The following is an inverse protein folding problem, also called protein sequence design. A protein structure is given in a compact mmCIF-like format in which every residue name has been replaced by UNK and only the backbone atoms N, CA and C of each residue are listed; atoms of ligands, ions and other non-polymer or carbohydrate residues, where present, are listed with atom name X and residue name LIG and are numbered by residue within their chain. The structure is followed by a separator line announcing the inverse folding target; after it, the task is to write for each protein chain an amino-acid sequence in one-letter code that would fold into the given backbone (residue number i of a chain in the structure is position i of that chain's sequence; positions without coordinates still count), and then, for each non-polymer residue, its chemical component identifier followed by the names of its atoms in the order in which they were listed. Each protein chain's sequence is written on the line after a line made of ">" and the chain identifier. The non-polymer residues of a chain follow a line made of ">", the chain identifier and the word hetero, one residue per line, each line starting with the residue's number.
data_IF_616722454219
#
_entry.id   IF_616722454219
#
_cell.length_a   1.000
_cell.length_b   1.000
_cell.length_c   1.000
_cell.angle_alpha   90.00
_cell.angle_beta   90.00
_cell.angle_gamma   90.00
#
_symmetry.space_group_name_H-M   'P 1'
#
loop_
_entity.id
_entity.type
_entity.pdbx_description
1 polymer ?
#
# COMPACT_ATOMS: atom_id res chain seq x y z
N UNK A 1 -14.49 -32.85 -21.25
CA UNK A 1 -15.54 -32.66 -21.60
C UNK A 1 -15.68 -31.71 -22.88
N UNK A 2 -14.99 -31.76 -23.97
CA UNK A 2 -14.59 -30.54 -24.69
C UNK A 2 -15.05 -31.19 -26.14
N UNK A 3 -15.93 -32.16 -26.55
CA UNK A 3 -16.16 -32.83 -27.68
C UNK A 3 -17.31 -31.90 -28.03
N UNK A 4 -18.54 -31.72 -27.69
CA UNK A 4 -19.45 -31.38 -28.07
C UNK A 4 -19.75 -29.93 -28.85
N UNK A 5 -18.73 -28.64 -28.65
CA UNK A 5 -18.61 -27.59 -29.48
C UNK A 5 -17.98 -27.83 -31.16
N UNK A 6 -17.20 -28.82 -31.43
CA UNK A 6 -16.58 -29.27 -32.36
C UNK A 6 -17.51 -30.12 -33.30
N UNK A 7 -18.24 -30.50 -33.32
CA UNK A 7 -19.39 -31.28 -33.80
C UNK A 7 -20.32 -30.78 -34.06
N UNK A 8 -20.80 -29.55 -33.30
CA UNK A 8 -21.86 -28.55 -33.58
C UNK A 8 -21.28 -27.79 -35.07
N UNK A 9 -20.08 -27.11 -34.68
CA UNK A 9 -19.60 -26.21 -35.94
C UNK A 9 -18.98 -27.06 -37.20
N UNK A 10 -19.04 -28.57 -36.83
CA UNK A 10 -18.52 -29.04 -37.95
C UNK A 10 -19.91 -29.39 -38.84
N UNK A 11 -20.86 -29.99 -38.16
CA UNK A 11 -22.26 -29.83 -38.93
C UNK A 11 -22.56 -28.41 -39.35
N UNK A 12 -22.49 -27.82 -38.74
CA UNK A 12 -22.72 -26.14 -39.18
C UNK A 12 -21.98 -25.55 -40.28
N UNK A 13 -20.57 -26.16 -40.37
CA UNK A 13 -20.00 -25.70 -41.71
C UNK A 13 -20.45 -26.24 -42.70
N UNK A 14 -20.58 -27.92 -42.66
CA UNK A 14 -21.44 -28.75 -43.52
C UNK A 14 -22.69 -28.37 -44.26
N UNK A 15 -23.45 -27.77 -43.16
CA UNK A 15 -24.96 -27.05 -43.53
C UNK A 15 -24.70 -25.67 -44.90
N UNK A 16 -23.62 -25.15 -44.26
CA UNK A 16 -23.43 -23.87 -45.20
C UNK A 16 -22.68 -24.35 -46.54
N UNK A 17 -21.65 -25.28 -47.08
CA UNK A 17 -21.03 -25.93 -47.87
C UNK A 17 -22.50 -26.26 -48.47
N UNK A 18 -22.85 -26.94 -47.99
CA UNK A 18 -24.51 -27.74 -48.63
C UNK A 18 -25.14 -26.52 -49.77
N UNK A 19 -25.36 -25.67 -48.49
CA UNK A 19 -26.21 -24.23 -48.93
C UNK A 19 -25.50 -23.53 -50.40
N UNK A 20 -23.99 -23.37 -50.29
CA UNK A 20 -23.37 -23.05 -51.28
C UNK A 20 -23.25 -23.74 -52.17
N UNK A 21 -23.52 -24.85 -51.94
CA UNK A 21 -23.76 -26.19 -53.24
C UNK A 21 -25.13 -25.92 -53.97
N UNK A 22 -26.16 -25.41 -53.33
CA UNK A 22 -27.55 -25.89 -54.06
C UNK A 22 -27.43 -23.92 -54.52
N UNK A 23 -27.19 -23.31 -53.99
CA UNK A 23 -26.91 -22.26 -54.89
C UNK A 23 -26.21 -21.69 -56.11
N UNK A 24 -24.97 -22.92 -56.59
CA UNK A 24 -24.42 -23.18 -57.44
C UNK A 24 -25.01 -23.84 -58.57
N UNK A 25 -25.35 -25.12 -58.04
CA UNK A 25 -26.45 -25.55 -59.31
C UNK A 25 -27.91 -24.81 -59.58
N UNK A 26 -28.72 -24.34 -58.54
CA UNK A 26 -29.27 -23.63 -59.31
C UNK A 26 -29.17 -22.15 -60.04
N UNK A 27 -28.03 -21.92 -59.86
CA UNK A 27 -27.24 -20.80 -60.91
C UNK A 27 -26.82 -21.36 -62.48
N UNK A 28 -26.45 -22.66 -62.40
CA UNK A 28 -25.99 -22.93 -63.20
C UNK A 28 -27.19 -23.70 -64.40
N UNK A 29 -28.31 -24.47 -63.64
CA UNK A 29 -30.17 -24.53 -64.04
C UNK A 29 -30.39 -23.14 -64.72
N UNK A 30 -30.41 -21.95 -63.99
CA UNK A 30 -31.13 -20.77 -64.47
C UNK A 30 -29.79 -20.97 -65.92
N UNK A 31 -29.07 -20.64 -66.08
CA UNK A 31 -28.12 -20.52 -67.27
C UNK A 31 -28.54 -21.87 -68.48
N UNK A 32 -29.28 -22.58 -67.93
CA UNK A 32 -29.26 -23.59 -69.09
C UNK A 32 -30.52 -23.18 -69.48
N UNK A 33 -31.24 -23.20 -68.55
CA UNK A 33 -32.99 -22.58 -68.90
C UNK A 33 -32.45 -21.09 -69.76
N UNK A 34 -32.06 -20.19 -69.20
CA UNK A 34 -31.73 -18.82 -70.21
C UNK A 34 -31.21 -19.19 -71.44
N UNK A 35 -30.49 -20.11 -71.83
CA UNK A 35 -29.78 -20.65 -72.76
C UNK A 35 -30.72 -21.06 -74.10
N UNK A 36 -31.84 -22.25 -73.28
CA UNK A 36 -32.94 -22.59 -73.69
C UNK A 36 -33.80 -21.80 -74.51
N UNK A 37 -33.98 -20.98 -73.64
CA UNK A 37 -35.24 -19.20 -73.58
C UNK A 37 -34.95 -18.83 -75.01
N UNK A 38 -33.59 -18.91 -75.00
CA UNK A 38 -32.89 -17.84 -75.96
C UNK A 38 -32.92 -18.41 -77.26
N UNK A 39 -32.92 -20.15 -77.40
CA UNK A 39 -33.38 -21.15 -78.56
C UNK A 39 -34.43 -21.07 -78.99
N UNK A 40 -35.78 -21.05 -77.87
CA UNK A 40 -36.70 -21.04 -78.40
C UNK A 40 -37.34 -19.61 -79.43
N UNK A 41 -36.82 -18.89 -78.44
CA UNK A 41 -37.35 -17.01 -79.00
C UNK A 41 -36.65 -17.01 -80.54
N UNK A 42 -35.42 -17.37 -80.80
CA UNK A 42 -35.09 -17.37 -82.25
C UNK A 42 -35.49 -18.07 -83.15
N UNK A 43 -36.41 -19.81 -82.58
CA UNK A 43 -37.08 -20.26 -83.32
C UNK A 43 -38.86 -19.09 -83.80
N UNK A 44 -39.04 -18.61 -82.29
CA UNK A 44 -40.15 -18.31 -82.31
C UNK A 44 -40.04 -17.24 -83.55
N UNK A 45 -38.68 -16.23 -83.75
CA UNK A 45 -38.40 -15.16 -84.37
C UNK A 45 -39.03 -16.06 -86.07
N UNK A 46 -37.87 -17.17 -86.39
CA UNK A 46 -38.08 -17.41 -87.70
C UNK A 46 -39.75 -18.08 -87.83
N UNK A 47 -40.17 -18.66 -87.21
CA UNK A 47 -41.34 -19.00 -87.56
C UNK A 47 -42.20 -17.60 -87.66
N UNK A 48 -42.11 -16.55 -86.88
CA UNK A 48 -42.78 -15.54 -87.30
C UNK A 48 -42.55 -15.22 -88.52
N UNK A 49 -41.08 -14.82 -88.88
CA UNK A 49 -40.67 -14.85 -90.14
C UNK A 49 -41.10 -15.26 -91.39
N UNK A 50 -41.51 -16.30 -91.12
CA UNK A 50 -41.56 -17.95 -92.27
C UNK A 50 -43.32 -17.60 -92.46
N UNK A 51 -44.22 -17.24 -91.17
CA UNK A 51 -45.38 -16.82 -91.41
C UNK A 51 -46.14 -15.63 -91.87
N UNK A 52 -45.00 -15.00 -91.93
CA UNK A 52 -44.98 -13.26 -92.46
C UNK A 52 -45.00 -13.67 -94.31
N UNK A 53 -43.76 -14.45 -94.43
CA UNK A 53 -43.56 -14.75 -95.82
C UNK A 53 -44.85 -15.97 -96.77
N UNK A 54 -45.17 -16.55 -96.01
CA UNK A 54 -46.50 -17.30 -96.02
C UNK A 54 -48.20 -16.67 -96.35
N UNK A 55 -47.92 -15.58 -95.68
CA UNK A 55 -48.89 -14.79 -95.81
C UNK A 55 -48.95 -13.88 -96.68
N UNK A 56 -47.85 -13.13 -97.00
CA UNK A 56 -47.46 -12.48 -97.94
C UNK A 56 -47.36 -13.37 -99.16
N UNK A 57 -47.55 -14.83 -99.47
CA UNK A 57 -47.59 -15.32 -100.41
C UNK A 57 -49.14 -15.50 -100.96
N UNK A 58 -49.86 -15.68 -99.61
CA UNK A 58 -51.39 -16.07 -99.40
C UNK A 58 -51.74 -14.80 -100.17
N UNK A 59 -51.53 -13.23 -99.87
CA UNK A 59 -52.08 -12.34 -100.36
C UNK A 59 -51.74 -12.09 -102.15
N UNK A 60 -50.40 -12.46 -102.54
CA UNK A 60 -50.52 -12.85 -103.93
C UNK A 60 -51.12 -13.12 -104.82
N UNK A 61 -51.30 -14.86 -104.03
CA UNK A 61 -52.06 -15.69 -104.73
C UNK A 61 -53.18 -15.13 -105.13
N UNK A 62 -54.24 -14.75 -103.83
CA UNK A 62 -55.65 -13.77 -104.43
C UNK A 62 -55.62 -12.69 -104.94
N UNK A 63 -54.11 -12.14 -105.06
CA UNK A 63 -54.56 -10.92 -105.98
C UNK A 63 -54.13 -11.52 -107.52
N UNK A 64 -53.39 -12.56 -107.75
CA UNK A 64 -53.39 -13.26 -108.89
C UNK A 64 -54.69 -13.91 -109.47
N UNK A 65 -55.44 -14.46 -108.76
CA UNK A 65 -56.68 -15.25 -108.68
C UNK A 65 -57.51 -14.39 -108.70
N UNK A 66 -57.91 -12.75 -108.32
CA UNK A 66 -58.75 -11.64 -108.67
C UNK A 66 -58.57 -11.24 -110.02
N UNK A 67 -57.11 -11.18 -110.08
CA UNK A 67 -56.77 -10.43 -111.50
C UNK A 67 -56.86 -11.26 -112.60
N UNK A 68 -56.55 -12.24 -112.62
CA UNK A 68 -56.68 -13.71 -113.69
C UNK A 68 -58.27 -13.82 -113.93
N UNK A 69 -59.22 -13.54 -112.75
CA UNK A 69 -60.95 -13.54 -113.05
C UNK A 69 -61.24 -12.45 -113.56
N UNK A 70 -60.92 -11.07 -113.34
CA UNK A 70 -60.87 -10.16 -114.16
C UNK A 70 -60.54 -10.14 -115.67
N UNK A 71 -59.59 -10.55 -115.54
CA UNK A 71 -58.62 -10.95 -117.21
C UNK A 71 -59.46 -11.84 -118.55
N UNK A 72 -59.52 -13.20 -117.52
CA UNK A 72 -61.16 -13.99 -117.69
C UNK A 72 -62.44 -13.76 -117.96
N UNK A 73 -62.82 -12.48 -117.22
CA UNK A 73 -64.07 -11.83 -117.62
C UNK A 73 -64.24 -10.69 -118.69
N UNK A 74 -62.97 -10.53 -118.87
CA UNK A 74 -62.70 -8.99 -119.65
C UNK A 74 -62.19 -10.14 -121.42
N UNK A 75 -61.51 -10.96 -121.21
CA UNK A 75 -61.50 -11.70 -122.54
C UNK A 75 -62.93 -12.44 -122.87
N UNK A 76 -63.47 -13.11 -122.17
CA UNK A 76 -64.99 -13.43 -122.32
C UNK A 76 -65.96 -12.24 -123.21
N UNK A 77 -65.93 -11.21 -122.17
CA UNK A 77 -66.68 -10.14 -122.73
C UNK A 77 -65.60 -9.30 -124.09
N UNK A 78 -64.72 -9.82 -124.67
CA UNK A 78 -63.97 -9.31 -125.94
C UNK A 78 -64.52 -10.34 -126.90
N UNK A 79 -64.74 -11.60 -126.52
CA UNK A 79 -65.21 -12.25 -127.21
C UNK A 79 -66.23 -12.44 -127.72
N UNK A 80 -67.20 -12.20 -126.63
CA UNK A 80 -68.36 -11.65 -127.35
C UNK A 80 -69.05 -10.57 -128.30
N UNK A 81 -68.06 -9.48 -128.03
CA UNK A 81 -68.15 -8.33 -128.80
C UNK A 81 -67.72 -8.61 -130.13
N UNK A 82 -66.43 -8.86 -130.32
CA UNK A 82 -65.75 -9.89 -131.29
C UNK A 82 -66.88 -10.38 -132.11
N UNK A 83 -67.67 -11.39 -131.76
CA UNK A 83 -68.82 -12.42 -132.25
C UNK A 83 -69.91 -11.51 -132.80
N UNK A 84 -70.16 -10.55 -132.12
CA UNK A 84 -70.87 -9.54 -132.41
C UNK A 84 -71.30 -8.98 -133.45
N UNK A 85 -70.06 -8.55 -133.65
CA UNK A 85 -69.33 -7.74 -134.90
C UNK A 85 -69.18 -8.42 -136.01
N UNK A 86 -68.49 -9.66 -136.01
CA UNK A 86 -67.95 -10.27 -137.04
C UNK A 86 -69.84 -11.46 -137.25
N UNK A 87 -70.46 -11.61 -136.80
CA UNK A 87 -71.76 -11.80 -137.20
C UNK A 87 -72.95 -10.90 -137.92
N UNK A 88 -72.44 -9.66 -137.36
CA UNK A 88 -73.16 -8.23 -137.98
C UNK A 88 -72.68 -8.19 -139.23
N UNK A 89 -71.25 -8.47 -139.60
CA UNK A 89 -70.32 -8.28 -140.51
C UNK A 89 -70.34 -9.38 -141.55
N UNK A 90 -71.35 -10.32 -140.97
CA UNK A 90 -71.64 -11.36 -142.14
C UNK A 90 -72.91 -12.14 -142.62
N UNK A 91 -73.73 -10.99 -141.56
CA UNK A 91 -75.15 -10.70 -142.13
C UNK A 91 -74.79 -9.41 -143.11
N UNK A 92 -74.15 -8.41 -142.94
CA UNK A 92 -74.32 -7.51 -144.19
C UNK A 92 -73.37 -8.06 -145.05
N UNK A 93 -72.89 -9.16 -145.54
CA UNK A 93 -72.12 -9.24 -147.02
C UNK A 93 -73.07 -10.87 -147.35
N UNK A 94 -74.12 -11.08 -146.65
CA UNK A 94 -74.88 -12.48 -147.56
C UNK A 94 -76.46 -12.21 -147.61
N UNK A 95 -76.91 -11.33 -148.34
CA UNK A 95 -78.24 -11.57 -148.47
C UNK A 95 -78.87 -12.55 -148.56
N UNK A 96 -79.67 -12.30 -147.45
CA UNK A 96 -81.20 -13.84 -148.03
C UNK A 96 -80.79 -15.56 -147.86
N UNK A 97 -79.42 -15.47 -147.37
CA UNK A 97 -79.46 -17.14 -147.03
C UNK A 97 -79.02 -17.26 -145.08
N UNK A 98 -80.04 -16.31 -144.59
CA UNK A 98 -79.55 -15.95 -143.24
C UNK A 98 -79.61 -16.84 -142.42
N UNK A 99 -80.20 -17.65 -142.02
CA UNK A 99 -80.81 -18.91 -140.97
C UNK A 99 -79.69 -19.92 -141.09
N UNK A 100 -79.18 -20.83 -141.44
CA UNK A 100 -78.39 -21.76 -141.70
C UNK A 100 -76.49 -21.33 -141.40
N UNK A 101 -76.42 -20.69 -141.76
CA UNK A 101 -74.91 -19.96 -141.94
C UNK A 101 -74.67 -19.40 -140.12
N UNK A 102 -76.10 -18.39 -139.85
CA UNK A 102 -76.05 -17.63 -138.65
C UNK A 102 -76.51 -18.49 -137.40
N UNK A 103 -76.78 -20.09 -137.72
CA UNK A 103 -76.58 -20.82 -136.79
C UNK A 103 -75.44 -21.98 -136.54
N UNK A 104 -74.83 -22.03 -137.79
CA UNK A 104 -73.66 -22.82 -137.60
C UNK A 104 -72.23 -21.89 -137.41
N UNK A 105 -72.60 -20.24 -137.58
CA UNK A 105 -71.73 -19.76 -136.47
C UNK A 105 -72.14 -19.48 -135.24
N UNK A 106 -73.05 -19.78 -134.75
CA UNK A 106 -73.54 -19.83 -133.15
C UNK A 106 -72.67 -21.10 -132.98
N UNK A 107 -73.54 -21.77 -133.36
CA UNK A 107 -72.96 -23.63 -133.00
C UNK A 107 -71.67 -23.45 -132.80
N UNK A 108 -70.57 -22.78 -133.99
CA UNK A 108 -69.19 -22.48 -133.88
C UNK A 108 -68.83 -21.51 -132.03
N UNK A 109 -69.48 -21.11 -131.97
CA UNK A 109 -69.60 -19.69 -131.08
C UNK A 109 -69.69 -20.40 -129.75
N UNK A 110 -70.78 -21.35 -129.66
CA UNK A 110 -71.16 -21.96 -128.22
C UNK A 110 -70.15 -23.12 -128.34
N UNK A 111 -69.29 -23.62 -128.73
CA UNK A 111 -68.50 -25.13 -128.60
C UNK A 111 -67.05 -23.87 -128.47
N UNK A 112 -66.66 -23.00 -128.80
CA UNK A 112 -65.14 -22.42 -128.63
C UNK A 112 -65.31 -21.70 -127.04
N UNK A 113 -66.74 -20.80 -126.35
CA UNK A 113 -67.53 -20.43 -125.42
C UNK A 113 -67.29 -21.61 -124.49
N UNK A 114 -67.88 -22.79 -124.84
CA UNK A 114 -67.85 -24.30 -123.72
C UNK A 114 -66.33 -24.65 -123.60
N UNK A 115 -65.65 -24.46 -124.72
CA UNK A 115 -64.10 -25.15 -124.65
C UNK A 115 -63.32 -23.99 -123.62
N UNK A 116 -63.44 -22.50 -123.73
CA UNK A 116 -63.03 -21.75 -122.85
C UNK A 116 -63.14 -21.50 -121.53
N UNK A 117 -64.82 -21.55 -121.47
CA UNK A 117 -65.56 -22.74 -120.20
C UNK A 117 -64.62 -23.28 -119.49
N UNK A 118 -64.36 -24.18 -119.78
CA UNK A 118 -64.00 -25.53 -119.44
C UNK A 118 -62.56 -25.72 -119.16
N UNK A 119 -61.58 -24.87 -119.95
CA UNK A 119 -60.51 -24.11 -119.63
C UNK A 119 -60.22 -23.07 -118.43
N UNK A 120 -61.34 -22.27 -118.54
CA UNK A 120 -61.54 -21.61 -117.26
C UNK A 120 -61.81 -22.13 -115.82
N UNK A 121 -62.96 -23.11 -116.34
CA UNK A 121 -63.13 -23.94 -114.75
C UNK A 121 -61.77 -25.11 -114.53
N UNK A 122 -61.12 -25.42 -115.18
CA UNK A 122 -59.91 -26.24 -114.82
C UNK A 122 -58.92 -25.30 -114.12
N UNK A 123 -58.64 -24.06 -114.94
CA UNK A 123 -57.54 -23.36 -114.23
C UNK A 123 -57.96 -22.52 -113.38
N UNK A 124 -59.31 -22.43 -112.84
CA UNK A 124 -59.98 -21.53 -111.62
C UNK A 124 -60.01 -22.91 -110.50
N UNK A 125 -59.82 -24.01 -110.63
CA UNK A 125 -59.93 -25.47 -109.89
C UNK A 125 -58.58 -25.67 -109.40
N UNK A 126 -57.54 -25.17 -110.49
CA UNK A 126 -55.73 -25.38 -110.03
C UNK A 126 -55.49 -24.36 -109.03
N UNK A 127 -56.67 -22.84 -109.33
CA UNK A 127 -55.96 -21.79 -108.55
C UNK A 127 -56.78 -21.82 -107.25
N UNK A 128 -57.55 -22.37 -107.19
CA UNK A 128 -58.49 -22.35 -105.74
C UNK A 128 -57.80 -24.08 -104.81
N UNK A 129 -57.47 -24.87 -105.41
CA UNK A 129 -56.17 -25.27 -104.85
C UNK A 129 -55.02 -24.87 -104.99
N UNK A 130 -54.31 -24.15 -104.90
CA UNK A 130 -53.08 -23.27 -104.54
C UNK A 130 -53.27 -22.20 -103.62
N UNK A 131 -54.75 -21.32 -103.63
CA UNK A 131 -55.26 -21.11 -102.59
C UNK A 131 -55.49 -21.80 -100.91
N UNK A 132 -56.31 -23.15 -100.98
CA UNK A 132 -56.15 -23.77 -99.76
C UNK A 132 -55.12 -24.03 -99.21
N UNK A 133 -54.11 -25.26 -100.85
CA UNK A 133 -52.43 -25.08 -100.07
C UNK A 133 -51.96 -24.30 -99.56
N UNK A 134 -51.87 -22.74 -100.18
CA UNK A 134 -51.58 -21.68 -99.08
C UNK A 134 -52.20 -21.38 -97.80
N UNK A 135 -53.31 -21.68 -97.73
CA UNK A 135 -54.32 -21.07 -96.49
C UNK A 135 -53.93 -22.51 -95.21
N UNK A 136 -53.83 -23.82 -95.74
CA UNK A 136 -53.10 -24.78 -95.12
C UNK A 136 -52.18 -24.81 -94.44
N UNK A 137 -50.79 -23.77 -95.04
CA UNK A 137 -49.58 -23.90 -95.21
C UNK A 137 -49.88 -22.65 -94.18
N UNK A 138 -49.90 -21.49 -94.08
CA UNK A 138 -50.21 -20.35 -93.40
C UNK A 138 -50.76 -21.22 -91.66
N UNK A 139 -52.01 -21.63 -91.90
CA UNK A 139 -52.87 -22.60 -90.80
C UNK A 139 -51.64 -23.36 -89.94
N UNK A 140 -51.09 -24.12 -90.47
CA UNK A 140 -50.29 -24.77 -90.11
C UNK A 140 -48.44 -23.73 -88.84
N UNK A 141 -48.40 -22.81 -89.84
CA UNK A 141 -47.52 -21.48 -89.42
C UNK A 141 -47.61 -21.19 -88.31
N UNK A 142 -49.24 -20.87 -87.99
CA UNK A 142 -49.65 -20.48 -87.32
C UNK A 142 -49.66 -21.13 -86.08
N UNK A 143 -50.11 -22.28 -85.72
CA UNK A 143 -50.51 -23.22 -84.95
C UNK A 143 -48.52 -23.39 -84.11
N UNK A 144 -47.84 -23.93 -85.41
CA UNK A 144 -46.46 -23.90 -84.81
C UNK A 144 -46.23 -22.89 -83.73
N UNK A 145 -46.15 -21.78 -84.78
CA UNK A 145 -46.11 -20.76 -83.74
C UNK A 145 -46.73 -20.47 -82.45
N UNK A 146 -48.52 -20.64 -82.43
CA UNK A 146 -48.61 -20.27 -80.57
C UNK A 146 -47.71 -21.14 -80.02
N UNK A 147 -47.76 -22.78 -80.48
CA UNK A 147 -47.39 -23.53 -79.80
C UNK A 147 -45.62 -23.72 -79.35
N UNK A 148 -44.96 -23.09 -80.03
CA UNK A 148 -43.65 -22.06 -79.94
C UNK A 148 -43.95 -20.63 -78.95
N UNK A 149 -44.67 -19.88 -78.95
CA UNK A 149 -44.81 -19.00 -78.50
C UNK A 149 -45.45 -19.74 -76.43
N UNK A 150 -46.33 -20.72 -76.57
CA UNK A 150 -46.65 -21.03 -75.06
C UNK A 150 -45.36 -22.23 -74.66
N UNK A 151 -44.42 -22.60 -75.86
CA UNK A 151 -42.78 -23.17 -75.00
C UNK A 151 -42.07 -22.04 -74.37
N UNK A 152 -41.91 -20.75 -75.32
CA UNK A 152 -41.29 -19.70 -74.70
C UNK A 152 -41.76 -19.38 -73.09
N UNK A 153 -43.07 -19.29 -72.94
CA UNK A 153 -43.72 -18.44 -71.72
C UNK A 153 -43.30 -19.95 -70.65
N UNK A 154 -43.68 -21.21 -71.01
CA UNK A 154 -43.05 -22.34 -69.86
C UNK A 154 -42.01 -21.97 -69.42
N UNK A 155 -40.60 -21.99 -70.59
CA UNK A 155 -39.73 -21.96 -70.16
C UNK A 155 -39.62 -20.70 -69.09
N UNK A 156 -39.85 -19.46 -69.75
CA UNK A 156 -39.67 -18.58 -68.91
C UNK A 156 -40.16 -18.33 -67.28
N UNK A 157 -41.23 -19.18 -67.07
CA UNK A 157 -41.69 -19.44 -65.69
C UNK A 157 -40.99 -20.12 -65.09
N UNK A 158 -40.34 -21.61 -65.73
CA UNK A 158 -39.88 -22.28 -64.92
C UNK A 158 -38.22 -21.51 -64.48
N UNK A 159 -37.88 -20.39 -65.52
CA UNK A 159 -36.27 -19.63 -65.48
C UNK A 159 -36.85 -18.98 -64.10
N UNK A 160 -37.88 -18.36 -64.29
CA UNK A 160 -38.55 -17.17 -62.90
C UNK A 160 -38.42 -17.82 -61.62
N UNK A 161 -39.34 -19.55 -61.61
CA UNK A 161 -39.20 -19.69 -60.14
C UNK A 161 -37.99 -20.31 -60.05
N UNK A 162 -36.82 -20.75 -60.67
CA UNK A 162 -35.39 -21.20 -60.11
C UNK A 162 -34.90 -19.38 -59.44
N UNK A 163 -35.26 -18.70 -60.55
CA UNK A 163 -34.61 -17.68 -59.70
C UNK A 163 -35.04 -17.37 -58.29
N UNK A 164 -36.44 -17.14 -58.52
CA UNK A 164 -37.02 -16.89 -57.33
C UNK A 164 -36.56 -18.15 -55.82
N UNK A 165 -36.79 -19.17 -56.76
CA UNK A 165 -35.72 -20.40 -55.24
C UNK A 165 -34.44 -20.09 -54.84
N UNK A 166 -33.72 -19.65 -55.89
CA UNK A 166 -32.15 -19.50 -56.35
C UNK A 166 -32.06 -18.45 -54.70
N UNK A 167 -32.93 -17.23 -55.22
CA UNK A 167 -33.12 -16.11 -54.23
C UNK A 167 -33.04 -16.20 -52.80
N UNK A 168 -34.20 -17.16 -52.66
CA UNK A 168 -34.48 -17.60 -51.24
C UNK A 168 -33.63 -18.72 -50.46
N UNK A 169 -32.83 -19.47 -51.16
CA UNK A 169 -32.06 -20.08 -50.76
C UNK A 169 -30.85 -18.90 -50.49
N UNK A 170 -30.60 -18.13 -51.23
CA UNK A 170 -29.21 -17.28 -50.96
C UNK A 170 -29.98 -16.21 -50.07
N UNK A 171 -30.98 -15.93 -49.79
CA UNK A 171 -30.98 -14.66 -48.40
C UNK A 171 -30.93 -15.65 -47.17
N UNK A 172 -31.53 -17.19 -47.07
CA UNK A 172 -31.41 -18.15 -46.01
C UNK A 172 -30.11 -18.16 -45.50
N UNK A 173 -28.88 -18.75 -46.80
CA UNK A 173 -27.56 -18.94 -46.49
C UNK A 173 -27.12 -18.24 -45.77
N UNK A 174 -26.93 -16.49 -46.42
CA UNK A 174 -26.73 -15.39 -45.60
C UNK A 174 -27.14 -15.04 -44.29
N UNK A 175 -28.64 -15.35 -44.19
CA UNK A 175 -29.08 -15.20 -42.49
C UNK A 175 -28.06 -16.22 -42.01
N UNK A 176 -28.07 -17.34 -42.47
CA UNK A 176 -27.12 -18.57 -41.36
C UNK A 176 -25.81 -18.37 -41.35
N UNK A 177 -25.04 -17.76 -42.41
CA UNK A 177 -23.79 -17.18 -42.56
C UNK A 177 -23.56 -15.46 -41.67
N UNK A 178 -24.78 -14.91 -41.21
CA UNK A 178 -24.68 -13.54 -40.67
C UNK A 178 -25.08 -14.25 -38.73
N UNK A 179 -25.63 -15.04 -38.62
CA UNK A 179 -26.01 -15.84 -37.05
C UNK A 179 -24.62 -16.18 -36.70
N UNK A 180 -23.89 -17.27 -37.68
CA UNK A 180 -22.82 -17.44 -37.13
C UNK A 180 -21.48 -16.99 -36.97
N UNK A 181 -21.17 -15.73 -38.13
CA UNK A 181 -20.23 -14.58 -37.59
C UNK A 181 -20.73 -14.02 -36.52
N UNK A 182 -21.75 -13.73 -35.77
CA UNK A 182 -22.43 -12.55 -34.74
C UNK A 182 -21.98 -14.21 -33.57
N UNK A 183 -22.57 -15.17 -33.53
CA UNK A 183 -22.00 -16.07 -32.62
C UNK A 183 -20.85 -16.51 -32.24
N UNK A 184 -19.90 -16.36 -33.07
CA UNK A 184 -18.71 -16.62 -33.34
C UNK A 184 -17.48 -15.39 -32.34
N UNK A 185 -18.15 -13.62 -32.88
CA UNK A 185 -17.76 -12.55 -32.35
C UNK A 185 -18.00 -12.63 -30.89
N UNK A 186 -19.31 -13.15 -30.52
CA UNK A 186 -19.51 -13.28 -29.13
C UNK A 186 -18.90 -14.50 -27.94
N UNK A 187 -18.87 -15.74 -28.70
CA UNK A 187 -17.29 -16.48 -28.18
C UNK A 187 -16.15 -15.77 -28.06
N UNK A 188 -15.55 -14.78 -29.01
CA UNK A 188 -14.46 -14.12 -28.87
C UNK A 188 -14.61 -13.25 -27.82
N UNK A 189 -15.29 -12.17 -27.97
CA UNK A 189 -15.90 -11.60 -26.63
C UNK A 189 -16.12 -12.42 -25.25
N UNK A 190 -16.74 -13.27 -24.98
CA UNK A 190 -16.50 -14.01 -23.56
C UNK A 190 -14.92 -14.61 -23.67
N UNK A 191 -14.28 -14.99 -24.42
CA UNK A 191 -12.95 -15.28 -24.33
C UNK A 191 -12.32 -14.46 -23.81
N UNK A 192 -12.58 -13.17 -24.31
CA UNK A 192 -11.21 -11.96 -23.84
C UNK A 192 -11.84 -11.53 -22.81
N UNK A 193 -12.86 -11.40 -22.08
CA UNK A 193 -13.31 -11.06 -20.75
C UNK A 193 -13.04 -12.15 -19.84
N UNK A 194 -13.45 -13.23 -20.39
CA UNK A 194 -12.46 -14.46 -19.36
C UNK A 194 -10.80 -14.42 -19.08
N UNK A 195 -9.75 -13.92 -20.46
CA UNK A 195 -9.05 -13.84 -19.57
C UNK A 195 -8.52 -12.80 -19.20
N UNK A 196 -9.47 -11.87 -19.52
CA UNK A 196 -9.31 -10.31 -18.93
C UNK A 196 -9.95 -10.62 -17.09
N UNK A 197 -10.51 -11.66 -17.21
CA UNK A 197 -10.73 -12.29 -15.28
C UNK A 197 -9.51 -12.76 -14.90
N UNK A 198 -9.05 -13.57 -15.60
CA UNK A 198 -7.99 -14.77 -15.06
C UNK A 198 -6.51 -13.84 -14.99
N UNK A 199 -6.25 -12.42 -16.14
CA UNK A 199 -5.50 -11.61 -15.90
C UNK A 199 -5.15 -11.13 -14.76
N UNK A 200 -6.23 -10.24 -14.20
CA UNK A 200 -7.07 -9.62 -13.01
C UNK A 200 -6.59 -10.90 -11.93
N UNK A 201 -7.14 -11.60 -11.70
CA UNK A 201 -6.93 -12.81 -10.83
C UNK A 201 -5.67 -12.86 -10.81
N UNK A 202 -5.26 -13.27 -10.99
CA UNK A 202 -3.40 -13.62 -11.51
C UNK A 202 -2.45 -12.42 -10.49
N UNK A 203 -2.81 -11.11 -11.32
CA UNK A 203 -2.17 -9.90 -10.66
C UNK A 203 -2.78 -9.60 -9.56
N UNK A 204 -4.00 -9.88 -8.88
CA UNK A 204 -4.58 -9.79 -7.42
C UNK A 204 -3.94 -11.09 -6.48
N UNK A 205 -3.65 -11.97 -6.66
CA UNK A 205 -2.64 -13.23 -6.32
C UNK A 205 -1.02 -12.91 -5.91
N UNK A 206 -0.67 -11.86 -6.90
CA UNK A 206 0.81 -11.59 -7.25
C UNK A 206 0.89 -10.70 -5.92
N UNK A 207 0.32 -9.48 -5.94
CA UNK A 207 -0.17 -8.45 -4.99
C UNK A 207 -0.11 -8.70 -3.41
N UNK A 208 -1.21 -10.42 -3.56
CA UNK A 208 -0.92 -10.63 -2.02
C UNK A 208 0.37 -11.63 -1.85
N UNK A 209 0.58 -12.08 -2.91
CA UNK A 209 2.07 -12.71 -2.17
C UNK A 209 3.34 -11.46 -1.99
N UNK A 210 3.13 -10.52 -2.47
CA UNK A 210 3.65 -9.57 -2.22
C UNK A 210 3.87 -8.92 -0.90
N UNK A 211 2.30 -8.58 -0.03
CA UNK A 211 2.43 -8.30 0.53
C UNK A 211 2.40 -9.28 2.07
N UNK A 212 2.30 -10.86 1.50
CA UNK A 212 2.54 -12.09 2.22
C UNK A 212 3.87 -12.02 2.80
N UNK A 213 4.67 -11.35 1.77
CA UNK A 213 6.29 -11.91 2.03
C UNK A 213 6.75 -10.61 2.91
N UNK A 214 5.93 -9.29 2.50
CA UNK A 214 6.34 -8.18 3.47
C UNK A 214 6.34 -8.45 4.77
N UNK A 215 5.10 -8.66 5.46
CA UNK A 215 4.51 -9.28 6.53
C UNK A 215 5.56 -10.31 7.32
N UNK A 216 5.49 -11.02 6.18
CA UNK A 216 6.91 -12.13 6.99
C UNK A 216 7.49 -11.21 7.12
N UNK A 217 8.76 -10.73 6.53
CA UNK A 217 9.69 -9.93 7.08
C UNK A 217 9.18 -8.82 8.52
N UNK A 218 8.26 -8.04 8.05
CA UNK A 218 8.28 -7.50 9.69
C UNK A 218 7.84 -8.45 11.07
N UNK A 219 7.30 -9.48 10.38
CA UNK A 219 6.72 -10.50 11.76
C UNK A 219 8.71 -10.88 12.09
N UNK A 220 9.39 -10.89 11.15
CA UNK A 220 10.64 -11.49 11.12
C UNK A 220 11.58 -10.39 12.39
N UNK A 221 11.58 -9.15 11.50
CA UNK A 221 12.53 -8.32 12.34
C UNK A 221 11.58 -7.68 13.75
N UNK A 222 10.30 -7.92 14.21
CA UNK A 222 9.29 -7.46 15.81
C UNK A 222 9.60 -8.76 16.25
N UNK A 223 10.08 -10.22 15.86
CA UNK A 223 10.87 -11.53 16.67
C UNK A 223 12.16 -11.50 16.83
N UNK A 224 12.79 -10.75 16.08
CA UNK A 224 14.61 -10.63 16.29
C UNK A 224 14.50 -9.03 17.16
N UNK A 225 13.49 -8.23 17.64
CA UNK A 225 13.62 -7.15 18.27
C UNK A 225 13.18 -7.51 19.69
N UNK A 226 12.18 -8.63 19.69
CA UNK A 226 11.84 -8.88 21.12
C UNK A 226 12.62 -10.28 21.36
N UNK A 227 13.42 -10.77 20.78
CA UNK A 227 14.42 -11.67 21.41
C UNK A 227 15.64 -10.61 21.98
N UNK A 228 16.21 -9.60 21.32
CA UNK A 228 17.20 -8.56 21.70
C UNK A 228 16.61 -7.98 23.07
N UNK A 229 15.68 -7.52 23.29
CA UNK A 229 14.62 -6.93 24.39
C UNK A 229 14.47 -7.94 25.80
N UNK A 230 14.21 -9.41 25.27
CA UNK A 230 14.55 -11.11 26.34
C UNK A 230 15.68 -10.59 26.82
N UNK A 231 16.90 -10.82 25.69
CA UNK A 231 18.70 -11.04 26.60
C UNK A 231 18.89 -9.70 26.84
N UNK A 232 18.34 -8.32 27.02
CA UNK A 232 18.66 -7.42 27.68
C UNK A 232 18.00 -7.08 28.83
N UNK A 233 16.77 -7.86 29.09
CA UNK A 233 16.28 -8.04 30.52
C UNK A 233 16.86 -8.63 31.43
N UNK A 234 17.55 -10.39 30.71
CA UNK A 234 18.10 -11.12 31.38
C UNK A 234 19.54 -10.74 31.87
N UNK A 235 19.72 -9.40 30.65
CA UNK A 235 20.89 -9.06 31.46
C UNK A 235 20.84 -8.28 32.23
N UNK A 236 19.50 -7.39 32.47
CA UNK A 236 19.28 -6.74 33.70
C UNK A 236 18.61 -7.08 35.24
N UNK A 237 18.66 -8.56 34.83
CA UNK A 237 17.91 -9.30 35.80
C UNK A 237 19.30 -9.93 36.47
N UNK A 238 19.85 -10.22 35.67
CA UNK A 238 22.10 -10.56 36.64
C UNK A 238 22.61 -9.32 37.32
N UNK A 239 22.71 -8.05 36.52
CA UNK A 239 23.04 -6.77 36.83
C UNK A 239 22.31 -6.60 38.35
N UNK A 240 21.09 -6.42 38.44
CA UNK A 240 20.14 -6.33 39.89
C UNK A 240 20.33 -7.58 40.46
N UNK A 241 20.55 -8.53 40.54
CA UNK A 241 21.17 -9.74 41.24
C UNK A 241 22.20 -9.79 42.36
N UNK A 242 23.31 -8.85 40.64
CA UNK A 242 24.52 -8.34 41.50
C UNK A 242 24.43 -7.47 42.29
N UNK A 243 24.31 -6.32 41.93
CA UNK A 243 23.48 -5.25 43.16
C UNK A 243 23.08 -6.02 44.41
N UNK A 244 22.06 -6.36 44.28
CA UNK A 244 21.28 -7.02 45.53
C UNK A 244 22.44 -7.42 46.61
N UNK A 245 23.10 -8.60 46.12
CA UNK A 245 24.40 -9.72 46.73
C UNK A 245 25.85 -8.48 47.35
N UNK A 246 25.63 -7.14 46.22
CA UNK A 246 26.16 -6.27 47.06
C UNK A 246 25.93 -5.28 48.17
N UNK A 247 24.63 -5.27 47.80
CA UNK A 247 23.95 -4.44 48.96
C UNK A 247 23.70 -5.17 50.19
N UNK A 248 23.50 -6.36 49.95
CA UNK A 248 23.54 -7.50 51.36
C UNK A 248 24.83 -7.09 52.05
N UNK A 249 25.95 -7.87 51.47
CA UNK A 249 27.12 -7.54 51.75
C UNK A 249 27.79 -6.50 52.52
N UNK A 250 27.39 -4.89 52.08
CA UNK A 250 27.58 -3.97 52.49
C UNK A 250 26.65 -3.88 53.82
N UNK A 251 25.33 -4.30 53.86
CA UNK A 251 24.69 -4.37 54.77
C UNK A 251 25.33 -5.29 56.19
N UNK A 252 26.03 -6.77 55.80
CA UNK A 252 26.70 -7.42 56.53
C UNK A 252 28.10 -6.53 57.17
N UNK A 253 28.47 -6.10 56.50
CA UNK A 253 29.57 -5.28 56.85
C UNK A 253 29.28 -3.66 57.88
N UNK A 254 28.10 -3.18 57.46
CA UNK A 254 27.66 -1.81 58.55
C UNK A 254 27.65 -2.96 59.84
N UNK A 255 26.59 -3.69 59.50
CA UNK A 255 26.74 -5.18 60.76
C UNK A 255 27.52 -5.10 61.89
N UNK A 256 28.54 -5.67 60.95
CA UNK A 256 29.84 -5.83 61.85
C UNK A 256 30.91 -4.71 62.30
N UNK A 257 30.38 -3.39 61.57
CA UNK A 257 31.22 -2.35 61.89
C UNK A 257 30.56 -1.31 63.57
N UNK A 258 28.91 -2.13 63.16
CA UNK A 258 27.89 -1.22 64.35
C UNK A 258 28.46 -2.22 65.63
N UNK A 259 28.73 -3.64 65.48
CA UNK A 259 29.13 -4.22 66.83
C UNK A 259 30.57 -3.90 67.51
N UNK A 260 31.33 -3.32 65.94
CA UNK A 260 32.26 -3.17 66.71
C UNK A 260 32.27 -1.55 67.63
N UNK A 261 31.81 -0.95 66.91
CA UNK A 261 31.62 0.42 67.46
C UNK A 261 30.49 0.51 69.01
N UNK A 262 29.38 -0.74 69.01
CA UNK A 262 29.13 -0.89 70.03
C UNK A 262 30.13 -1.61 71.28
N UNK A 263 30.49 -1.97 70.82
CA UNK A 263 32.06 -2.88 71.89
C UNK A 263 33.15 -2.01 72.06
N UNK A 264 33.22 -0.83 71.59
CA UNK A 264 34.25 0.33 71.77
C UNK A 264 33.80 1.03 72.21
N UNK A 265 32.18 1.81 72.15
CA UNK A 265 31.18 2.49 73.17
C UNK A 265 31.45 1.61 74.64
N UNK A 266 30.89 0.74 74.74
CA UNK A 266 31.00 -0.40 76.19
C UNK A 266 32.06 -0.29 76.94
N UNK A 267 33.70 -0.45 76.16
CA UNK A 267 34.96 -0.21 76.34
C UNK A 267 35.06 1.10 77.22
N UNK A 268 35.10 1.98 76.42
CA UNK A 268 34.78 3.50 76.47
C UNK A 268 33.85 3.86 78.05
N UNK A 269 32.95 3.57 77.76
CA UNK A 269 32.28 3.79 78.93
C UNK A 269 32.44 3.08 79.84
N UNK A 270 32.93 1.60 80.07
CA UNK A 270 33.66 0.80 81.16
C UNK A 270 35.36 1.84 82.01
N UNK A 271 35.52 2.16 81.08
CA UNK A 271 37.06 3.40 81.37
C UNK A 271 36.62 4.27 81.82
N UNK A 272 35.42 5.23 81.49
CA UNK A 272 34.75 6.52 81.78
C UNK A 272 34.32 5.89 83.53
N UNK A 273 33.57 4.83 83.62
CA UNK A 273 33.66 4.36 84.66
C UNK A 273 34.15 4.14 85.92
N UNK A 274 35.50 2.94 85.60
CA UNK A 274 36.50 2.95 85.73
C UNK A 274 37.44 4.44 86.54
N UNK A 275 37.15 5.40 85.38
CA UNK A 275 37.85 6.78 85.75
C UNK A 275 37.11 7.67 87.05
N UNK A 276 35.71 7.22 87.19
CA UNK A 276 34.75 8.07 87.28
C UNK A 276 35.08 7.35 89.01
N UNK A 277 35.08 6.14 89.54
CA UNK A 277 35.79 5.10 90.37
C UNK A 277 36.60 5.89 90.87
N UNK A 278 37.78 5.69 90.18
CA UNK A 278 38.63 6.09 90.76
C UNK A 278 39.17 7.99 91.46
N UNK A 279 38.48 8.36 90.29
CA UNK A 279 38.99 10.07 90.33
C UNK A 279 37.88 10.22 91.52
N UNK A 280 36.92 9.54 92.19
CA UNK A 280 36.17 10.43 93.02
C UNK A 280 36.64 9.34 94.39
N UNK A 281 37.29 8.59 94.52
CA UNK A 281 37.91 8.05 95.68
C UNK A 281 39.46 8.85 95.60
N UNK A 282 40.01 8.67 94.90
CA UNK A 282 41.41 9.34 94.91
C UNK A 282 41.35 10.81 95.04
N UNK A 283 40.29 12.15 94.50
CA UNK A 283 40.11 12.86 95.17
C UNK A 283 39.64 13.32 96.20
N UNK A 284 38.31 12.27 96.80
CA UNK A 284 38.15 12.51 98.30
C UNK A 284 39.20 12.13 99.17
N UNK A 285 40.21 11.41 99.05
CA UNK A 285 41.03 11.23 99.75
C UNK A 285 42.30 11.88 99.77
N UNK A 286 42.75 12.24 98.81
CA UNK A 286 43.48 13.78 98.71
C UNK A 286 42.98 14.89 99.61
N UNK A 287 41.63 15.21 99.23
CA UNK A 287 41.14 16.41 100.41
C UNK A 287 41.37 16.27 101.54
N UNK A 288 40.79 14.45 102.00
CA UNK A 288 41.09 14.76 103.26
C UNK A 288 42.67 14.74 103.75
N UNK A 289 43.24 14.13 103.30
CA UNK A 289 44.67 14.61 103.81
C UNK A 289 45.39 15.41 103.82
N UNK A 290 44.49 16.44 102.67
CA UNK A 290 45.05 17.93 102.72
C UNK A 290 44.11 18.56 104.00
N UNK A 291 43.28 18.56 104.60
CA UNK A 291 42.47 18.84 105.50
C UNK A 291 43.08 18.65 106.66
N UNK A 292 43.98 17.25 106.39
CA UNK A 292 44.37 16.59 107.79
C UNK A 292 45.87 17.95 108.01
N UNK A 293 46.07 17.57 107.12
CA UNK A 293 47.69 18.76 107.07
C UNK A 293 47.42 20.22 107.70
N UNK A 294 46.35 20.79 107.16
CA UNK A 294 46.29 21.68 107.72
C UNK A 294 45.86 22.12 109.07
N UNK A 295 44.91 20.98 109.33
CA UNK A 295 44.69 20.83 111.04
C UNK A 295 46.08 20.62 111.26
N UNK A 296 46.56 19.46 111.58
CA UNK A 296 48.31 19.94 111.64
C UNK A 296 48.77 20.96 112.21
N UNK A 297 48.82 21.86 110.49
CA UNK A 297 49.59 22.66 110.64
C UNK A 297 49.00 23.73 111.88
N UNK A 298 47.54 24.39 111.57
CA UNK A 298 47.24 24.43 112.67
C UNK A 298 47.33 24.08 114.34
N UNK A 299 47.31 23.16 114.85
CA UNK A 299 47.81 22.46 115.91
C UNK A 299 49.26 23.09 116.00
N UNK A 300 50.20 22.89 115.56
CA UNK A 300 51.19 23.44 115.48
C UNK A 300 51.81 25.07 115.82
N UNK A 301 50.96 25.76 115.33
CA UNK A 301 50.77 27.36 115.17
C UNK A 301 50.19 27.52 116.44
N UNK A 302 49.03 27.08 116.98
CA UNK A 302 48.49 27.14 118.19
C UNK A 302 49.43 26.60 119.07
N UNK A 303 50.53 25.91 119.17
CA UNK A 303 51.75 25.11 120.46
C UNK A 303 52.68 26.04 120.12
N UNK A 304 53.08 26.78 118.92
CA UNK A 304 54.11 27.92 118.73
C UNK A 304 53.56 29.01 120.06
N UNK A 305 52.25 29.45 119.59
CA UNK A 305 51.64 30.21 120.43
C UNK A 305 51.45 30.40 121.77
N UNK A 306 51.48 29.22 122.27
CA UNK A 306 51.31 28.62 123.96
C UNK A 306 53.09 29.07 124.48
N UNK A 307 54.18 28.41 123.59
CA UNK A 307 55.30 28.11 123.54
C UNK A 307 55.49 29.97 123.95
N UNK A 308 55.34 30.59 122.72
CA UNK A 308 55.61 32.23 123.16
C UNK A 308 54.87 32.80 124.21
N UNK A 309 53.71 32.14 124.47
CA UNK A 309 53.42 32.91 125.47
C UNK A 309 54.25 32.93 126.74
N UNK A 310 54.57 31.31 127.52
CA UNK A 310 55.41 31.02 128.24
C UNK A 310 56.61 31.56 128.61
N UNK A 311 57.39 31.74 126.95
CA UNK A 311 58.69 32.43 127.21
C UNK A 311 58.31 34.11 127.83
N UNK A 312 57.70 34.67 126.99
CA UNK A 312 57.34 35.51 127.50
C UNK A 312 56.73 36.33 129.04
N UNK A 313 56.15 35.26 129.38
CA UNK A 313 55.65 34.96 130.76
C UNK A 313 57.40 35.07 131.70
N UNK A 314 58.22 34.11 131.08
CA UNK A 314 59.73 33.87 131.76
C UNK A 314 60.24 35.16 131.88
N UNK A 315 60.60 35.82 130.36
CA UNK A 315 61.22 37.21 130.49
C UNK A 315 60.82 38.04 131.24
N UNK A 316 59.16 38.31 131.91
CA UNK A 316 58.79 39.29 132.79
C UNK A 316 58.95 38.69 133.97
N UNK A 317 59.41 37.64 134.45
CA UNK A 317 59.92 37.23 135.78
C UNK A 317 61.30 37.64 135.94
N UNK A 318 62.23 37.11 135.14
CA UNK A 318 63.54 37.62 134.87
C UNK A 318 63.83 39.12 135.26
N UNK A 319 62.81 39.70 134.76
CA UNK A 319 63.13 41.52 134.35
C UNK A 319 62.66 41.64 136.04
N UNK A 320 61.81 41.67 136.45
CA UNK A 320 61.30 41.79 137.53
C UNK A 320 62.95 41.01 139.05
N UNK A 321 63.30 40.15 138.59
CA UNK A 321 64.15 39.73 139.03
C UNK A 321 66.12 41.11 139.32
N UNK A 322 66.22 41.64 138.10
CA UNK A 322 66.86 41.93 137.58
C UNK A 322 66.80 43.66 137.93
N UNK A 323 65.61 44.00 138.53
CA UNK A 323 65.66 45.13 138.51
C UNK A 323 65.51 44.94 140.37
N UNK A 324 65.22 43.90 140.89
CA UNK A 324 65.37 43.99 142.69
C UNK A 324 67.12 44.18 142.87
N UNK A 325 67.47 42.94 141.96
CA UNK A 325 69.52 43.22 142.35
C UNK A 325 70.09 44.61 141.84
N UNK A 326 69.18 45.27 140.98
CA UNK A 326 70.05 46.31 140.59
C UNK A 326 69.54 47.41 141.77
N UNK A 327 68.81 47.52 142.57
CA UNK A 327 68.26 48.85 143.73
C UNK A 327 69.28 48.15 144.54
N UNK A 328 68.86 46.63 144.78
CA UNK A 328 69.72 46.03 145.74
C UNK A 328 71.56 46.36 146.14
N UNK A 329 71.78 46.78 144.73
CA UNK A 329 73.63 47.01 143.77
C UNK A 329 73.56 48.22 144.90
N UNK A 330 72.78 49.04 143.79
CA UNK A 330 72.89 50.48 144.09
C UNK A 330 72.56 51.11 145.58
N UNK A 331 71.69 50.13 146.82
CA UNK A 331 71.90 50.98 147.95
C UNK A 331 73.24 50.43 148.79
N UNK A 332 73.66 49.01 148.41
CA UNK A 332 74.97 48.80 148.42
C UNK A 332 76.55 49.53 148.16
N UNK A 333 76.44 50.18 146.30
CA UNK A 333 77.43 51.10 146.43
C UNK A 333 76.72 52.16 147.33
N UNK A 334 75.89 53.22 147.57
CA UNK A 334 75.34 54.41 148.11
C UNK A 334 75.83 54.01 149.34
N UNK A 335 76.01 52.98 150.41
CA UNK A 335 76.78 52.67 151.62
C UNK A 335 77.99 52.48 151.41
N UNK A 336 78.75 51.90 150.48
CA UNK A 336 80.02 51.39 149.95
C UNK A 336 80.97 52.88 150.20
N UNK A 337 80.26 53.86 149.40
CA UNK A 337 80.66 55.60 149.15
C UNK A 337 80.58 56.38 150.66
N UNK A 338 79.85 56.83 151.09
CA UNK A 338 80.11 57.05 152.44
C UNK A 338 80.79 56.77 153.43
N UNK A 339 81.15 55.14 153.56
CA UNK A 339 82.13 55.00 154.07
C UNK A 339 83.49 55.14 153.72
N UNK A 340 83.80 55.09 152.37
CA UNK A 340 85.02 56.15 151.83
C UNK A 340 85.06 57.51 151.84
N UNK A 341 84.02 57.92 151.58
CA UNK A 341 84.29 59.46 151.70
C UNK A 341 84.33 59.87 153.20
N UNK A 342 84.32 59.24 154.13
CA UNK A 342 84.38 59.97 155.24
C UNK A 342 85.99 59.15 156.40
N UNK A 343 86.45 58.03 155.38
CA UNK A 343 87.97 57.94 155.73
C UNK A 343 89.15 58.63 155.11
N UNK A 344 88.53 58.85 153.95
CA UNK A 344 89.35 60.06 153.32
C UNK A 344 90.29 61.06 153.41
N UNK A 345 89.15 61.80 154.85
CA UNK A 345 89.68 63.49 155.16
C UNK A 345 90.46 63.22 156.06
N UNK A 346 91.14 61.97 156.98
CA UNK A 346 91.94 62.05 158.05
C UNK A 346 93.32 61.10 157.95
N UNK A 347 93.46 60.41 157.01
CA UNK A 347 94.87 59.47 157.18
C UNK A 347 95.42 59.15 156.07
N UNK A 348 96.41 59.58 155.66
CA UNK A 348 97.45 58.75 155.61
C UNK A 348 98.09 57.84 154.63
N UNK A 349 99.12 58.49 153.39
CA UNK A 349 100.16 57.92 153.28
C UNK A 349 99.82 56.66 152.18
N UNK A 350 100.92 56.78 151.26
CA UNK A 350 101.32 55.43 150.23
C UNK A 350 100.27 54.90 149.10
N UNK A 351 101.06 54.80 148.17
CA UNK A 351 101.29 53.81 146.69
C UNK A 351 99.99 53.13 146.56
N UNK A 352 100.23 52.88 145.18
CA UNK A 352 101.04 52.98 143.95
C UNK A 352 99.89 52.26 143.10
N UNK A 353 100.24 51.96 141.82
CA UNK A 353 100.18 50.81 140.86
C UNK A 353 99.20 50.69 140.54
N UNK A 354 98.74 50.19 139.44
CA UNK A 354 98.57 49.16 138.08
C UNK A 354 98.36 48.26 137.40
N UNK A 355 97.95 48.43 136.23
CA UNK A 355 97.34 47.63 135.35
C UNK A 355 95.76 46.92 135.56
N UNK A 356 95.34 46.55 134.30
CA UNK A 356 94.71 45.65 133.81
C UNK A 356 94.34 46.18 132.56
N UNK A 357 93.61 46.01 131.54
CA UNK A 357 94.07 44.22 130.49
C UNK A 357 92.43 43.79 130.68
N UNK A 358 92.15 43.34 129.16
CA UNK A 358 91.19 42.20 129.11
C UNK A 358 89.86 42.21 128.77
N UNK A 359 89.78 41.83 127.40
CA UNK A 359 89.20 40.58 126.91
C UNK A 359 87.08 40.98 126.87
N UNK A 360 86.85 40.43 126.08
CA UNK A 360 85.51 39.69 125.95
C UNK A 360 84.76 40.05 123.97
N UNK A 361 84.42 39.32 123.30
CA UNK A 361 83.83 37.59 122.79
C UNK A 361 82.38 38.19 122.94
N UNK A 362 82.32 37.21 121.72
CA UNK A 362 79.82 37.32 121.60
C UNK A 362 79.85 38.03 120.42
N UNK A 363 78.91 37.85 120.13
CA UNK A 363 78.26 36.48 119.39
C UNK A 363 77.00 36.80 118.23
N UNK A 364 76.46 35.53 118.12
CA UNK A 364 75.42 35.51 117.23
C UNK A 364 74.10 36.56 116.10
N UNK A 365 74.04 35.52 115.08
CA UNK A 365 73.25 35.21 114.53
C UNK A 365 72.01 35.93 114.16
N UNK A 366 71.11 36.48 112.97
CA UNK A 366 70.03 36.05 112.46
C UNK A 366 69.71 37.01 111.56
N UNK A 367 68.72 36.63 110.74
CA UNK A 367 67.95 37.40 109.47
C UNK A 367 68.04 36.98 108.12
N UNK A 368 66.49 35.75 107.62
CA UNK A 368 65.72 37.17 106.71
C UNK A 368 66.45 36.56 104.97
N UNK A 369 65.77 36.53 104.43
CA UNK A 369 63.93 36.40 103.80
C UNK A 369 64.17 35.99 102.62
N UNK A 370 62.58 35.01 102.50
CA UNK A 370 61.54 35.34 101.45
C UNK A 370 62.13 34.55 100.02
N UNK A 371 60.73 33.29 99.65
CA UNK A 371 60.46 33.04 98.49
C UNK A 371 59.50 34.05 98.09
N UNK A 372 58.79 34.62 96.81
CA UNK A 372 57.82 33.79 96.46
C UNK A 372 57.55 33.38 94.89
N UNK A 373 56.25 32.07 95.10
CA UNK A 373 55.23 32.30 94.53
C UNK A 373 55.14 32.51 92.66
N UNK A 374 54.96 30.91 92.32
CA UNK A 374 52.99 30.58 91.35
C UNK A 374 53.17 31.50 90.47
N UNK A 375 52.67 30.95 89.33
CA UNK A 375 51.06 30.99 88.64
C UNK A 375 50.86 30.76 87.11
N UNK A 376 50.07 29.34 87.19
CA UNK A 376 49.12 28.80 86.16
C UNK A 376 49.20 29.52 84.46
N UNK A 377 48.56 28.60 83.60
CA UNK A 377 47.34 29.04 82.22
C UNK A 377 48.00 28.71 80.62
N UNK A 378 47.17 28.01 80.19
CA UNK A 378 46.93 27.46 78.62
C UNK A 378 47.43 27.42 77.54
N UNK A 379 47.54 26.59 76.55
CA UNK A 379 46.82 26.63 75.46
C UNK A 379 47.04 25.09 74.82
N UNK A 380 45.87 24.95 73.90
CA UNK A 380 45.40 25.05 73.13
C UNK A 380 45.97 24.72 71.80
N UNK A 381 45.65 23.27 70.61
CA UNK A 381 46.36 23.32 69.86
C UNK A 381 45.60 22.62 68.84
N UNK A 382 44.30 22.78 68.33
CA UNK A 382 43.51 22.31 67.44
C UNK A 382 43.42 22.01 66.07
N UNK A 383 43.52 20.88 65.69
CA UNK A 383 43.97 20.69 64.42
C UNK A 383 43.02 20.57 63.32
N UNK A 384 42.40 21.08 62.50
CA UNK A 384 41.51 20.98 61.32
C UNK A 384 42.06 20.71 60.08
N UNK A 385 41.09 19.46 59.32
CA UNK A 385 41.40 19.64 58.19
C UNK A 385 40.08 19.90 56.86
N UNK A 386 40.24 21.01 55.98
CA UNK A 386 40.01 21.28 54.91
C UNK A 386 38.32 20.76 54.93
N UNK A 387 37.22 21.66 54.38
CA UNK A 387 35.95 21.19 53.46
C UNK A 387 36.04 20.66 52.64
N UNK A 388 35.36 19.78 52.02
CA UNK A 388 35.11 19.17 51.01
C UNK A 388 34.45 19.36 50.17
N UNK A 389 34.11 20.14 49.07
CA UNK A 389 33.22 20.90 47.38
C UNK A 389 32.17 20.05 47.34
N UNK A 390 30.73 20.72 47.24
CA UNK A 390 30.00 20.30 46.35
C UNK A 390 30.25 20.13 45.05
N UNK A 391 29.64 18.75 44.36
CA UNK A 391 29.74 18.39 43.41
C UNK A 391 28.12 18.49 42.53
N UNK A 392 27.81 20.02 42.10
CA UNK A 392 26.21 20.12 41.34
C UNK A 392 26.47 18.78 40.22
N UNK A 393 25.84 18.17 40.03
CA UNK A 393 25.32 17.73 38.99
C UNK A 393 24.31 18.16 38.38
N UNK A 394 24.58 18.69 36.65
CA UNK A 394 23.60 19.18 36.01
C UNK A 394 22.61 17.82 36.07
N UNK A 395 21.36 18.63 35.84
CA UNK A 395 20.07 17.93 35.27
C UNK A 395 19.81 17.81 34.07
N UNK A 396 20.49 17.26 32.42
CA UNK A 396 19.95 17.98 31.20
C UNK A 396 18.92 17.05 31.22
N UNK A 397 17.72 17.66 31.26
CA UNK A 397 16.16 17.69 30.89
C UNK A 397 16.18 17.22 29.47
N UNK A 398 16.56 16.05 28.64
CA UNK A 398 16.25 16.05 27.43
C UNK A 398 14.73 16.05 26.73
N UNK A 399 14.49 17.46 26.00
CA UNK A 399 13.17 16.95 25.20
C UNK A 399 12.87 16.21 24.50
N UNK A 400 11.51 15.94 24.35
CA UNK A 400 10.90 14.19 23.46
C UNK A 400 10.58 15.16 22.59
N UNK A 401 11.04 14.60 20.86
CA UNK A 401 10.71 14.90 20.08
C UNK A 401 9.49 14.40 19.12
N UNK A 402 8.72 15.61 19.02
CA UNK A 402 7.41 16.09 18.27
C UNK A 402 6.97 14.87 17.38
N UNK A 403 5.88 13.84 17.30
CA UNK A 403 5.51 13.41 16.44
C UNK A 403 4.82 14.21 15.37
N UNK A 404 5.62 14.29 13.97
CA UNK A 404 5.23 15.00 13.04
C UNK A 404 4.25 13.46 12.22
N UNK A 405 2.89 13.92 11.88
CA UNK A 405 1.62 13.26 11.40
C UNK A 405 1.80 13.72 9.81
N UNK A 406 2.17 12.77 9.01
CA UNK A 406 1.68 12.72 7.93
C UNK A 406 1.00 11.08 7.28
#
# INVERSE_FOLDING_TARGET
>A
MGTGASAAEAKQEKDLRMGQERLQASRVEIRKKDQQLQRVRRQVSELEDHRKRLEAGEAKVHTELEAAREAQMQDLSRLRVKFLVEAGEESQRRGEAEDEAFAEAQGMYNRCVDTLAREAALEQERRREAVTSSEAGASNARTQLRSARASVRRVAAERDAELEAATAVGEEHARESGLQRQSHEERLAEFRQWNSEVKSSRHSRRCLGLELRSLKQVLGDVSKSVGERSDELERKERELMQVRRSVRSIEDGMDVAQAHLTAECARVEGVEESLRLTSKQELGERVLAMHQRLQESHNAMVGLGDALRAERAQRAHFDVGLTQQRVRTELLVQLLDQVKGRTLDLTSCSFSSECAEQSAQRGDHSGDTKAPLSRATTHSGLSTPSPIKPVTRAFDVATPPRYHRA
#
